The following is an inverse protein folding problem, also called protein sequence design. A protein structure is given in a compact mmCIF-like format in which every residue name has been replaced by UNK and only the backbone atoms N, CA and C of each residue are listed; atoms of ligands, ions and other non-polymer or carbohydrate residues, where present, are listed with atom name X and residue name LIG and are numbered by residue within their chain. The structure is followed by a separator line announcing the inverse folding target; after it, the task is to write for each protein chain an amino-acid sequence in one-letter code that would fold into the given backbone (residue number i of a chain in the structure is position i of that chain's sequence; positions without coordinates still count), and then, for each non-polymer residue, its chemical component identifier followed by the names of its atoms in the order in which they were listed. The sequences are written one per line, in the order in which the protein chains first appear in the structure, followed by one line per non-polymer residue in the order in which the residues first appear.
data_IF_537876645877
#
_entry.id   IF_537876645877
#
_cell.length_a   1.000
_cell.length_b   1.000
_cell.length_c   1.000
_cell.angle_alpha   90.00
_cell.angle_beta   90.00
_cell.angle_gamma   90.00
#
_symmetry.space_group_name_H-M   'P 1'
#
loop_
_entity.id
_entity.type
_entity.pdbx_description
1 polymer ?
#
# COMPACT_ATOMS: atom_id res chain seq x y z
N UNK A 1 -4.75 13.34 -14.14
CA UNK A 1 -5.14 12.20 -13.76
C UNK A 1 -4.46 11.31 -14.51
N UNK A 2 -3.65 10.22 -13.92
CA UNK A 2 -3.58 9.07 -14.45
C UNK A 2 -3.69 7.66 -13.68
N UNK A 3 -3.90 6.82 -14.15
CA UNK A 3 -4.35 5.37 -13.73
C UNK A 3 -3.67 4.48 -13.82
N UNK A 4 -3.09 3.57 -12.73
CA UNK A 4 -2.16 2.36 -13.46
C UNK A 4 -2.67 1.49 -12.55
N UNK A 5 -2.60 0.51 -13.10
CA UNK A 5 -3.39 -1.01 -12.72
C UNK A 5 -1.93 -1.85 -12.77
N UNK A 6 -1.43 -2.25 -11.61
CA UNK A 6 -0.23 -3.49 -10.98
C UNK A 6 -0.41 -4.36 -10.34
N UNK A 7 0.50 -5.80 -10.77
CA UNK A 7 0.48 -6.30 -9.63
C UNK A 7 1.26 -6.76 -9.17
N UNK A 8 1.50 -7.10 -7.89
CA UNK A 8 2.75 -7.18 -7.02
C UNK A 8 2.60 -8.91 -6.55
N UNK A 9 3.74 -9.98 -6.58
CA UNK A 9 3.53 -11.02 -6.15
C UNK A 9 4.83 -10.87 -5.01
N UNK A 10 4.35 -10.94 -3.90
CA UNK A 10 4.81 -11.57 -2.52
C UNK A 10 5.55 -12.70 -2.07
N UNK A 11 5.85 -12.86 -0.96
CA UNK A 11 6.06 -14.26 -0.30
C UNK A 11 4.92 -14.97 -0.39
N UNK A 12 4.96 -16.30 -0.82
CA UNK A 12 4.43 -17.53 -0.33
C UNK A 12 3.24 -17.37 -1.82
N UNK A 13 3.37 -16.75 -2.87
CA UNK A 13 3.04 -16.60 -3.91
C UNK A 13 1.46 -15.64 -4.03
N UNK A 14 1.55 -15.19 -3.20
CA UNK A 14 0.02 -14.33 -2.62
C UNK A 14 0.49 -12.87 -3.90
N UNK A 15 -0.79 -13.13 -4.54
CA UNK A 15 -0.85 -11.64 -5.49
C UNK A 15 -1.46 -10.64 -4.76
N UNK A 16 -1.37 -9.03 -4.68
CA UNK A 16 -1.82 -7.84 -4.43
C UNK A 16 -1.70 -7.35 -5.79
N UNK A 17 -2.97 -7.42 -6.19
CA UNK A 17 -3.61 -6.05 -7.33
C UNK A 17 -3.54 -4.92 -6.36
N UNK A 18 -2.85 -3.94 -7.48
CA UNK A 18 -3.20 -2.53 -6.82
C UNK A 18 -3.07 -1.47 -7.91
N UNK A 19 -4.41 -0.83 -7.85
CA UNK A 19 -4.34 0.82 -8.50
C UNK A 19 -4.28 1.40 -7.98
N UNK A 20 -2.96 2.63 -8.75
CA UNK A 20 -2.53 3.45 -8.43
C UNK A 20 -3.19 5.01 -8.99
N UNK A 21 -3.90 5.61 -8.68
CA UNK A 21 -4.03 6.98 -9.34
C UNK A 21 -3.69 8.56 -8.81
N UNK A 22 -2.99 9.18 -9.34
CA UNK A 22 -2.13 10.60 -9.42
C UNK A 22 -2.78 11.01 -10.02
N UNK A 23 -2.99 12.38 -8.96
CA UNK A 23 -3.91 13.25 -9.99
C UNK A 23 -2.73 14.72 -9.79
N UNK A 24 -2.80 15.35 -10.39
CA UNK A 24 -1.95 16.90 -10.31
C UNK A 24 -2.27 17.69 -8.85
N UNK A 25 -3.19 17.52 -8.34
CA UNK A 25 -3.69 18.12 -7.23
C UNK A 25 -4.30 17.45 -5.89
N UNK A 26 -4.18 16.04 -5.91
CA UNK A 26 -4.80 15.54 -5.01
C UNK A 26 -3.47 14.58 -4.72
N UNK A 27 -3.37 14.05 -3.17
CA UNK A 27 -2.65 12.90 -2.87
C UNK A 27 -2.40 11.62 -4.00
N UNK A 28 -1.73 11.05 -3.89
CA UNK A 28 -1.16 10.12 -4.85
C UNK A 28 -2.53 8.88 -4.08
N UNK A 29 -2.78 7.53 -4.73
CA UNK A 29 -3.95 6.96 -4.20
C UNK A 29 -3.37 5.24 -4.89
N UNK A 30 -3.56 4.84 -3.75
CA UNK A 30 -3.04 3.07 -4.10
C UNK A 30 -4.52 2.73 -3.46
N UNK A 31 -5.01 1.82 -4.76
CA UNK A 31 -6.27 1.11 -3.87
C UNK A 31 -6.20 -0.62 -4.17
N UNK A 32 -5.60 -0.87 -3.28
CA UNK A 32 -5.31 -2.32 -2.83
C UNK A 32 -6.01 -3.46 -2.88
N UNK A 33 -6.20 -4.50 -3.03
CA UNK A 33 -6.90 -5.73 -3.05
C UNK A 33 -6.24 -6.69 -2.05
N UNK A 34 -6.87 -7.33 -1.21
CA UNK A 34 -6.24 -8.08 -0.28
C UNK A 34 -7.39 -8.57 0.36
N UNK A 35 -7.31 -9.59 1.00
CA UNK A 35 -8.04 -10.63 1.66
C UNK A 35 -9.62 -10.35 1.14
N UNK A 36 -9.56 -10.08 0.27
CA UNK A 36 -11.04 -9.99 -0.48
C UNK A 36 -12.02 -8.78 -0.72
N UNK A 37 -10.77 -8.23 0.15
CA UNK A 37 -11.54 -6.61 0.45
C UNK A 37 -10.60 -5.54 -0.93
N UNK A 38 -11.01 -4.23 -1.12
CA UNK A 38 -10.67 -3.28 -1.71
C UNK A 38 -10.13 -1.95 -0.90
N UNK A 39 -9.38 -1.70 -0.70
CA UNK A 39 -9.13 -0.13 0.22
C UNK A 39 -7.97 0.57 -0.21
N UNK A 40 -8.75 1.86 -0.08
CA UNK A 40 -8.31 2.91 -0.83
C UNK A 40 -7.50 3.81 0.64
N UNK A 41 -6.41 3.65 0.22
CA UNK A 41 -5.09 4.10 0.36
C UNK A 41 -4.34 5.77 -0.05
N UNK A 42 -4.07 6.42 0.80
CA UNK A 42 -3.70 7.86 0.77
C UNK A 42 -2.29 8.19 0.89
N UNK A 43 -1.02 8.74 -0.40
CA UNK A 43 -0.02 8.91 -0.28
C UNK A 43 0.39 9.66 1.21
N UNK A 44 1.36 8.74 1.69
CA UNK A 44 1.71 9.73 3.20
C UNK A 44 3.32 10.21 2.96
N UNK A 45 3.89 11.36 4.12
CA UNK A 45 5.11 11.66 4.17
C UNK A 45 6.07 10.30 4.85
N UNK A 46 7.27 9.98 3.57
CA UNK A 46 7.93 9.21 4.09
C UNK A 46 9.39 9.45 3.82
N UNK A 47 10.26 8.67 4.69
CA UNK A 47 11.60 9.15 4.15
C UNK A 47 12.13 8.50 2.93
N UNK A 48 11.91 7.62 2.71
CA UNK A 48 12.32 6.80 1.20
C UNK A 48 11.00 6.11 0.36
N UNK A 49 10.99 6.20 -0.62
CA UNK A 49 10.00 5.46 -1.28
C UNK A 49 8.26 6.24 -1.51
N UNK A 50 7.19 5.30 -1.52
CA UNK A 50 5.95 5.82 -1.69
C UNK A 50 4.83 5.13 -0.82
N UNK A 51 4.61 5.47 0.31
CA UNK A 51 4.22 5.09 1.65
C UNK A 51 2.35 5.18 1.57
N UNK A 52 1.92 4.50 1.21
CA UNK A 52 0.07 4.79 1.53
C UNK A 52 -0.54 4.00 2.81
N UNK A 53 -0.87 5.15 3.47
CA UNK A 53 -1.63 4.00 4.63
C UNK A 53 -3.62 5.01 4.79
N UNK A 54 -4.37 4.79 5.16
CA UNK A 54 -5.65 4.96 5.45
C UNK A 54 -5.48 6.21 6.26
N UNK A 55 -6.31 7.32 6.41
CA UNK A 55 -6.16 8.27 6.85
C UNK A 55 -6.67 8.56 7.72
N UNK A 56 -6.56 7.83 9.13
CA UNK A 56 -7.43 7.74 10.30
C UNK A 56 -6.45 7.36 11.54
N UNK A 57 -6.62 7.57 12.56
CA UNK A 57 -5.97 7.03 13.71
C UNK A 57 -6.30 6.01 14.44
N UNK A 58 -6.99 5.12 13.89
CA UNK A 58 -7.53 3.96 13.69
C UNK A 58 -6.56 2.60 13.19
N UNK A 59 -6.63 1.14 13.61
CA UNK A 59 -5.49 0.05 12.88
C UNK A 59 -5.77 0.12 11.23
N UNK A 60 -5.04 0.37 10.54
CA UNK A 60 -5.08 0.01 8.82
C UNK A 60 -4.14 -0.75 8.28
N UNK A 61 -4.57 -0.84 7.01
CA UNK A 61 -3.28 -1.53 6.06
C UNK A 61 -2.33 -0.01 5.81
N UNK A 62 -0.81 -0.34 5.72
CA UNK A 62 0.35 0.28 5.00
C UNK A 62 0.34 -0.23 3.80
N UNK A 63 0.59 0.56 2.73
CA UNK A 63 0.74 0.01 1.49
C UNK A 63 2.15 0.79 1.51
N UNK A 64 3.93 0.20 1.01
CA UNK A 64 4.97 0.71 0.62
C UNK A 64 5.70 0.33 0.01
N UNK A 65 6.05 0.95 -0.96
CA UNK A 65 6.57 0.78 -2.21
C UNK A 65 8.02 1.81 -2.41
N UNK A 66 9.20 0.88 -2.82
CA UNK A 66 10.51 1.21 -3.49
C UNK A 66 11.09 0.47 -4.98
N UNK A 67 10.79 1.31 -5.84
CA UNK A 67 11.13 0.81 -7.42
C UNK A 67 10.31 0.31 -7.11
N UNK A 68 10.65 -1.29 -7.74
CA UNK A 68 9.42 -2.78 -8.22
C UNK A 68 9.20 -3.34 -6.94
N UNK A 69 9.54 -3.18 -5.62
CA UNK A 69 9.12 -3.57 -4.69
C UNK A 69 7.65 -2.98 -3.68
N UNK A 70 7.72 -3.87 -3.05
CA UNK A 70 6.43 -3.02 -2.22
C UNK A 70 6.71 -4.30 -0.87
N UNK A 71 5.86 -3.71 0.20
CA UNK A 71 5.95 -4.55 1.91
C UNK A 71 4.14 -3.84 1.55
N UNK A 72 3.56 -5.06 2.61
CA UNK A 72 2.22 -4.51 3.46
C UNK A 72 2.48 -4.87 4.84
N UNK A 73 2.18 -3.76 5.51
CA UNK A 73 1.79 -3.57 6.50
C UNK A 73 0.55 -3.47 7.28
N UNK A 74 0.24 -3.93 8.43
CA UNK A 74 -0.95 -3.67 9.32
C UNK A 74 -0.15 -2.61 10.80
N UNK A 75 -0.78 -1.71 10.54
CA UNK A 75 -0.61 -0.52 11.48
C UNK A 75 -1.47 -0.17 12.89
N UNK A 76 -1.02 -0.94 14.10
CA UNK A 76 -2.08 -0.52 15.00
C UNK A 76 -2.61 0.54 15.52
N UNK A 77 -3.44 1.00 15.45
CA UNK A 77 -3.93 2.44 15.90
C UNK A 77 -4.07 2.74 17.56
N UNK A 78 -4.11 1.76 18.03
CA UNK A 78 -3.89 1.78 19.71
C UNK A 78 -2.54 1.70 20.20
N UNK A 79 -1.40 1.47 20.00
CA UNK A 79 -0.41 1.53 20.36
C UNK A 79 0.55 1.60 18.98
N UNK A 80 0.37 2.36 18.08
CA UNK A 80 0.93 2.93 16.78
C UNK A 80 2.42 1.28 16.67
N UNK A 81 1.97 0.25 16.69
CA UNK A 81 3.14 -0.74 16.21
C UNK A 81 2.22 -0.75 14.78
N UNK A 82 3.47 -1.24 14.02
CA UNK A 82 3.17 -1.73 12.45
C UNK A 82 4.10 -3.46 12.76
N UNK A 83 3.18 -4.19 11.95
CA UNK A 83 3.40 -5.56 11.50
C UNK A 83 3.37 -5.58 9.92
N UNK A 84 4.43 -6.20 9.76
CA UNK A 84 4.83 -6.81 8.14
C UNK A 84 3.90 -7.61 8.20
N UNK A 85 2.96 -7.69 6.99
CA UNK A 85 1.95 -9.05 6.74
C UNK A 85 2.02 -9.24 5.55
N UNK A 86 2.82 -8.58 4.75
CA UNK A 86 3.36 -9.73 3.33
C UNK A 86 5.01 -8.68 2.80
N UNK A 87 5.99 -9.14 2.66
CA UNK A 87 7.36 -8.54 2.52
C UNK A 87 7.71 -9.56 0.84
N UNK A 88 8.62 -8.93 0.35
CA UNK A 88 9.76 -9.04 -1.03
C UNK A 88 8.26 -9.35 -2.13
N UNK A 89 7.33 -8.19 -2.16
CA UNK A 89 6.65 -8.56 -2.97
C UNK A 89 7.34 -7.40 -4.15
N UNK A 90 7.11 -8.37 -5.57
CA UNK A 90 7.92 -7.57 -7.04
C UNK A 90 6.77 -7.84 -7.81
N UNK A 91 6.44 -6.40 -8.22
CA UNK A 91 6.34 -5.74 -9.27
C UNK A 91 6.07 -7.43 -11.08
N UNK A 92 5.05 -7.69 -10.87
CA UNK A 92 5.18 -8.78 -12.26
C UNK A 92 4.87 -7.78 -13.70
#
# INVERSE_FOLDING_TARGET
MQVQAMRYTCERGVEVPVVYVNDETGPGIAVIQVEGGMYNLQLEQSASGARYGYPSDGSHYVWWTKDDTALLLWHDGTDGSEKTLLEACERN
#
